data_IF_631989270233
#
_entry.id   IF_631989270233
#
_cell.length_a   1.000
_cell.length_b   1.000
_cell.length_c   1.000
_cell.angle_alpha   90.00
_cell.angle_beta   90.00
_cell.angle_gamma   90.00
#
_symmetry.space_group_name_H-M   'P 1'
#
loop_
_entity.id
_entity.type
_entity.pdbx_description
1 polymer ?
#
# COMPACT_ATOMS: atom_id res chain seq x y z
N UNK A 1 -12.45 27.57 0.12
CA UNK A 1 -12.78 26.20 0.66
C UNK A 1 -11.67 25.56 -0.27
N UNK A 2 -10.93 24.36 0.81
CA UNK A 2 -9.65 23.46 0.04
C UNK A 2 -10.21 23.19 -1.01
N UNK A 3 -10.09 22.31 -2.20
CA UNK A 3 -10.47 21.54 -2.75
C UNK A 3 -10.28 20.06 -2.42
N UNK A 4 -10.78 19.45 -3.17
CA UNK A 4 -11.17 18.20 -2.21
C UNK A 4 -9.87 17.14 -3.00
N UNK A 5 -8.85 15.84 -2.31
CA UNK A 5 -8.20 15.33 -3.37
C UNK A 5 -9.05 14.72 -4.04
N UNK A 6 -8.42 14.08 -5.28
CA UNK A 6 -8.67 13.56 -6.16
C UNK A 6 -7.49 12.11 -6.38
N UNK A 7 -8.48 11.01 -6.91
CA UNK A 7 -7.44 9.94 -7.08
C UNK A 7 -6.21 9.83 -8.41
N UNK A 8 -5.43 10.13 -8.04
CA UNK A 8 -4.32 9.75 -9.54
C UNK A 8 -4.78 8.93 -10.08
N UNK A 9 -4.32 8.94 -11.51
CA UNK A 9 -4.66 7.84 -12.71
C UNK A 9 -3.75 7.05 -12.56
N UNK A 10 -4.49 6.00 -12.58
CA UNK A 10 -3.17 4.62 -12.82
C UNK A 10 -1.88 4.63 -13.91
N UNK A 11 -1.73 5.21 -15.07
CA UNK A 11 -0.61 5.21 -15.51
C UNK A 11 0.64 6.01 -14.77
N UNK A 12 -0.04 6.64 -13.87
CA UNK A 12 1.13 7.81 -12.85
C UNK A 12 2.07 6.81 -12.13
N UNK A 13 1.78 5.85 -12.07
CA UNK A 13 2.36 4.32 -11.10
C UNK A 13 3.65 3.88 -12.23
N UNK A 14 4.33 3.33 -12.00
CA UNK A 14 5.84 2.40 -12.87
C UNK A 14 5.31 1.11 -12.49
N UNK A 15 5.38 0.82 -10.87
CA UNK A 15 5.05 -0.92 -10.14
C UNK A 15 4.12 -0.72 -9.45
N UNK A 16 3.42 -2.04 -9.90
CA UNK A 16 2.27 -3.37 -9.47
C UNK A 16 2.43 -4.02 -8.82
N UNK A 17 2.05 -4.18 -7.68
CA UNK A 17 2.17 -5.66 -6.56
C UNK A 17 1.17 -6.36 -6.16
N UNK A 18 0.34 -7.28 -6.81
CA UNK A 18 -0.75 -8.01 -6.50
C UNK A 18 -1.09 -8.40 -5.44
N UNK A 19 -2.08 -8.29 -4.44
CA UNK A 19 -1.91 -8.30 -2.84
C UNK A 19 -3.21 -9.16 -2.84
N UNK A 20 -3.50 -9.78 -2.51
CA UNK A 20 -4.86 -10.92 -1.80
C UNK A 20 -4.97 -10.65 -0.56
N UNK A 21 -6.73 -10.08 -0.52
CA UNK A 21 -7.34 -9.43 1.03
C UNK A 21 -6.99 -10.96 1.61
N UNK A 22 -6.98 -10.66 2.94
CA UNK A 22 -7.90 -11.87 4.17
C UNK A 22 -9.08 -11.50 4.55
N UNK A 23 -10.04 -12.58 4.70
CA UNK A 23 -10.78 -12.59 6.29
C UNK A 23 -10.66 -11.56 7.07
N UNK A 24 -9.63 -11.74 7.65
CA UNK A 24 -9.47 -10.57 8.78
C UNK A 24 -9.45 -9.10 8.18
N UNK A 25 -9.11 -8.76 6.91
CA UNK A 25 -8.67 -7.03 6.15
C UNK A 25 -10.10 -6.37 6.63
N UNK A 26 -11.21 -7.44 6.64
CA UNK A 26 -12.73 -6.57 6.85
C UNK A 26 -12.70 -6.65 8.10
N UNK A 27 -13.62 -5.03 8.50
CA UNK A 27 -14.00 -4.82 9.38
C UNK A 27 -15.58 -4.87 10.13
N UNK A 28 -15.93 -4.72 10.89
CA UNK A 28 -17.58 -4.42 11.36
C UNK A 28 -18.10 -4.45 10.29
N UNK A 29 -18.02 -3.21 9.35
CA UNK A 29 -18.89 -2.43 8.23
C UNK A 29 -18.44 -3.52 6.92
N UNK A 30 -17.52 -4.81 7.15
CA UNK A 30 -18.16 -4.78 5.74
C UNK A 30 -16.82 -4.96 4.61
N UNK A 31 -16.11 -4.18 4.66
CA UNK A 31 -15.07 -3.85 3.80
C UNK A 31 -13.87 -3.45 4.79
N UNK A 32 -12.52 -3.67 4.15
CA UNK A 32 -11.21 -3.66 4.44
C UNK A 32 -11.40 -2.72 4.96
N UNK A 33 -10.38 -2.72 6.81
CA UNK A 33 -10.35 -1.42 7.23
C UNK A 33 -9.19 -0.46 7.26
N UNK A 34 -9.29 0.74 7.25
CA UNK A 34 -8.58 2.09 6.77
C UNK A 34 -6.98 1.85 7.33
N UNK A 35 -6.83 1.03 8.36
CA UNK A 35 -5.33 0.36 9.13
C UNK A 35 -4.45 -0.49 8.09
N UNK A 36 -5.65 -1.36 7.16
CA UNK A 36 -4.83 -2.28 6.38
C UNK A 36 -4.10 -2.11 5.22
N UNK A 37 -4.56 -0.71 4.92
CA UNK A 37 -3.94 0.15 3.60
C UNK A 37 -2.67 0.35 4.09
N UNK A 38 -1.90 1.17 5.59
CA UNK A 38 -0.80 0.89 5.34
C UNK A 38 0.16 -0.67 5.50
N UNK A 39 -0.39 -1.36 6.07
CA UNK A 39 0.12 -2.80 5.39
C UNK A 39 0.64 -2.77 3.89
N UNK A 40 0.01 -2.95 3.45
CA UNK A 40 -0.36 -2.88 1.60
C UNK A 40 0.86 -1.87 1.07
N UNK A 41 1.01 -0.53 1.71
CA UNK A 41 1.54 0.34 1.16
C UNK A 41 3.05 -0.75 1.79
N UNK A 42 3.68 -0.77 2.96
CA UNK A 42 4.52 -1.54 3.19
C UNK A 42 5.07 -2.59 2.74
N UNK A 43 4.21 -3.60 2.32
CA UNK A 43 4.22 -4.56 1.50
C UNK A 43 4.88 -4.20 -0.08
N UNK A 44 4.26 -3.76 -0.79
CA UNK A 44 4.42 -2.72 -2.05
C UNK A 44 6.41 -2.30 -1.94
N UNK A 45 6.36 -1.36 -0.71
CA UNK A 45 7.40 -0.52 -0.60
C UNK A 45 9.16 -1.57 -0.53
N UNK A 46 8.70 -2.04 0.43
CA UNK A 46 9.50 -3.09 1.46
C UNK A 46 9.95 -4.45 -0.28
N UNK A 47 8.59 -5.16 -0.80
CA UNK A 47 9.29 -5.94 -1.48
C UNK A 47 9.58 -5.80 -3.03
N UNK A 48 9.28 -4.36 -3.36
CA UNK A 48 10.17 -3.63 -4.84
C UNK A 48 11.30 -3.27 -4.07
N UNK A 49 11.83 -3.06 -2.58
CA UNK A 49 13.37 -2.81 -2.31
C UNK A 49 14.29 -3.89 -2.00
N UNK A 50 13.62 -4.89 -1.55
CA UNK A 50 14.08 -5.82 -2.14
C UNK A 50 14.86 -6.40 -3.18
N UNK A 51 13.46 -6.53 -4.12
CA UNK A 51 13.63 -7.03 -5.20
C UNK A 51 14.68 -6.26 -5.99
N UNK A 52 15.00 -5.05 -5.98
CA UNK A 52 15.99 -4.30 -6.83
C UNK A 52 17.24 -4.51 -5.87
N UNK A 53 17.36 -5.14 -4.53
CA UNK A 53 18.56 -5.09 -4.02
C UNK A 53 19.32 -4.06 -3.16
N UNK A 54 18.25 -2.86 -3.02
CA UNK A 54 18.38 -1.66 -2.37
C UNK A 54 18.04 -2.10 -0.93
N UNK A 55 17.14 -3.01 -0.60
CA UNK A 55 16.88 -3.26 1.44
C UNK A 55 17.21 -4.57 1.24
N UNK A 56 18.43 -5.14 2.51
CA UNK A 56 18.77 -6.45 3.21
C UNK A 56 17.98 -6.40 4.17
N UNK A 57 16.82 -6.97 4.95
CA UNK A 57 16.59 -6.95 5.97
C UNK A 57 17.05 -7.39 7.10
N UNK A 58 17.89 -8.53 6.22
CA UNK A 58 18.55 -9.82 7.58
C UNK A 58 20.01 -9.23 7.93
N UNK A 59 20.73 -8.66 7.22
CA UNK A 59 22.10 -8.52 6.83
C UNK A 59 22.50 -7.07 6.65
N UNK A 60 21.75 -6.18 6.04
CA UNK A 60 22.30 -5.03 5.83
C UNK A 60 22.29 -4.17 7.49
N UNK A 61 23.27 -2.99 6.88
CA UNK A 61 23.55 -1.71 8.32
C UNK A 61 22.72 -0.72 7.85
N UNK A 62 22.14 -0.35 6.67
CA UNK A 62 20.97 0.58 6.54
C UNK A 62 19.59 -0.08 6.95
N UNK A 63 18.69 0.52 7.51
CA UNK A 63 17.13 0.34 7.48
C UNK A 63 16.43 1.58 6.92
N UNK A 64 15.22 1.40 6.06
CA UNK A 64 14.21 2.67 6.67
C UNK A 64 13.64 2.67 7.32
N UNK A 65 13.59 4.06 8.01
CA UNK A 65 11.87 4.35 8.70
C UNK A 65 10.84 5.65 7.93
N UNK A 66 10.02 4.64 8.64
CA UNK A 66 8.51 5.52 7.94
C UNK A 66 8.27 6.57 9.11
N UNK A 67 8.66 8.06 8.29
CA UNK A 67 8.59 9.21 9.09
C UNK A 67 6.54 9.44 9.38
N UNK A 68 6.57 9.79 8.31
CA UNK A 68 5.33 10.21 7.32
C UNK A 68 4.46 9.35 6.87
N UNK A 69 3.10 9.11 6.59
CA UNK A 69 2.49 8.84 5.97
C UNK A 69 1.17 9.47 5.76
N UNK A 70 0.59 9.14 4.59
CA UNK A 70 -0.87 10.07 3.96
C UNK A 70 -1.52 9.14 3.11
N UNK A 71 -2.56 9.03 4.16
CA UNK A 71 -4.01 8.16 2.87
C UNK A 71 -5.09 9.00 2.63
N UNK A 72 -5.57 8.97 1.58
CA UNK A 72 -6.80 9.32 0.99
C UNK A 72 -7.18 8.38 0.64
N UNK A 73 -8.74 7.99 0.94
CA UNK A 73 -9.91 6.44 0.95
C UNK A 73 -10.55 7.26 -0.28
N UNK A 74 -10.96 6.52 -1.21
CA UNK A 74 -12.11 7.11 -2.28
C UNK A 74 -12.82 5.99 -2.84
N UNK A 75 -12.47 5.08 -2.57
CA UNK A 75 -13.51 4.08 -2.60
C UNK A 75 -13.54 2.80 -1.45
N UNK A 76 -14.22 2.25 -1.10
CA UNK A 76 -13.75 0.73 -0.13
C UNK A 76 -13.50 -0.20 -1.15
N UNK A 77 -12.70 -1.27 -0.65
CA UNK A 77 -12.88 -2.57 -1.21
C UNK A 77 -13.05 -3.54 -0.22
N UNK A 78 -13.27 -4.98 -0.63
CA UNK A 78 -13.66 -6.04 0.72
C UNK A 78 -12.95 -7.39 0.52
N UNK A 79 -12.91 -7.95 1.33
CA UNK A 79 -12.52 -9.62 1.26
C UNK A 79 -13.83 -10.20 0.14
N UNK A 80 -13.57 -11.09 -0.81
CA UNK A 80 -12.40 -11.24 -1.36
C UNK A 80 -11.35 -10.96 -2.34
N UNK A 81 -11.59 -9.51 -2.68
CA UNK A 81 -11.19 -8.65 -4.02
C UNK A 81 -9.33 -8.89 -3.71
N UNK A 82 -9.27 -8.78 -4.93
CA UNK A 82 -7.46 -8.98 -5.09
C UNK A 82 -7.23 -7.17 -5.36
N UNK A 83 -6.70 -6.91 -4.78
CA UNK A 83 -5.72 -5.59 -4.33
C UNK A 83 -4.37 -5.08 -5.31
N UNK A 84 -4.12 -4.38 -6.89
CA UNK A 84 -3.53 -3.74 -7.50
C UNK A 84 -2.73 -2.59 -6.48
N UNK A 85 -1.39 -2.57 -5.75
CA UNK A 85 -0.94 -1.95 -5.24
C UNK A 85 0.10 -1.00 -6.02
N UNK A 86 -0.39 0.37 -6.52
CA UNK A 86 0.82 1.08 -7.48
C UNK A 86 2.00 1.66 -6.61
N UNK A 87 3.13 1.59 -6.93
CA UNK A 87 4.21 2.35 -6.56
C UNK A 87 4.90 3.27 -7.66
N UNK A 88 5.30 4.43 -7.06
CA UNK A 88 6.05 5.50 -7.32
C UNK A 88 7.08 5.84 -6.47
N UNK A 89 7.85 7.06 -7.17
CA UNK A 89 9.19 7.84 -6.15
C UNK A 89 8.55 8.95 -6.58
#
# INVERSE_FOLDING_TARGET
>A
MSEKPQPRARDAYLHFLKIPTRWMDNDVYGHVNNVVYYSYFDTVVNEYLVGAGVLDFERGRTIGLVVETKCNYFSPIAFPQRVDAGLRV
#
